data_IF_448661253964
#
_entry.id   IF_448661253964
#
_cell.length_a   1.000
_cell.length_b   1.000
_cell.length_c   1.000
_cell.angle_alpha   90.00
_cell.angle_beta   90.00
_cell.angle_gamma   90.00
#
_symmetry.space_group_name_H-M   'P 1'
#
loop_
_entity.id
_entity.type
_entity.pdbx_description
1 polymer ?
#
# COMPACT_ATOMS: atom_id res chain seq x y z
N UNK A 1 -4.34 -8.39 -5.47
CA UNK A 1 -4.89 -7.88 -4.16
C UNK A 1 -5.67 -6.66 -4.27
N UNK A 2 -7.07 -6.73 -3.47
CA UNK A 2 -7.70 -6.03 -2.87
C UNK A 2 -7.86 -5.81 -1.80
N UNK A 3 -7.57 -5.05 -0.74
CA UNK A 3 -7.29 -5.07 0.90
C UNK A 3 -8.64 -4.35 1.54
N UNK A 4 -9.08 -5.29 2.00
CA UNK A 4 -10.73 -4.85 3.33
C UNK A 4 -10.12 -3.62 4.03
N UNK A 5 -11.13 -2.70 3.80
CA UNK A 5 -10.98 -1.04 4.91
C UNK A 5 -11.11 -1.89 6.27
N UNK A 6 -11.11 -1.06 6.98
CA UNK A 6 -11.42 -1.15 8.43
C UNK A 6 -13.07 -1.63 9.11
N UNK A 7 -14.16 -0.96 8.53
CA UNK A 7 -15.63 -1.87 8.42
C UNK A 7 -15.62 -2.63 8.08
N UNK A 8 -15.32 -3.35 7.09
CA UNK A 8 -15.17 -4.95 6.85
C UNK A 8 -14.40 -5.95 8.01
N UNK A 9 -12.83 -5.39 8.38
CA UNK A 9 -12.70 -6.37 9.19
C UNK A 9 -12.77 -6.55 10.86
N UNK A 10 -13.31 -4.93 11.00
CA UNK A 10 -13.73 -4.41 12.13
C UNK A 10 -15.24 -4.19 12.85
N UNK A 11 -16.03 -5.38 11.56
CA UNK A 11 -17.30 -5.27 11.51
C UNK A 11 -18.10 -5.60 12.80
N UNK A 12 -17.74 -6.40 13.67
CA UNK A 12 -18.16 -6.57 15.28
C UNK A 12 -17.30 -5.63 16.26
N UNK A 13 -17.18 -4.33 15.92
CA UNK A 13 -16.70 -3.43 16.66
C UNK A 13 -17.64 -2.17 16.17
N UNK A 14 -18.61 -2.21 14.85
CA UNK A 14 -19.41 -0.92 14.75
C UNK A 14 -20.58 -0.66 15.45
N UNK A 15 -21.01 0.33 15.61
CA UNK A 15 -22.28 0.37 15.91
C UNK A 15 -23.22 0.06 15.88
N UNK A 16 -24.58 -0.83 16.96
CA UNK A 16 -25.54 -1.02 16.21
C UNK A 16 -25.80 -0.16 15.24
N UNK A 17 -26.80 -0.76 13.88
CA UNK A 17 -27.52 -0.35 12.98
C UNK A 17 -26.78 0.24 12.34
N UNK A 18 -25.16 0.74 12.59
CA UNK A 18 -24.20 0.22 10.94
C UNK A 18 -24.09 -0.79 9.83
N UNK A 19 -23.68 -0.06 8.82
CA UNK A 19 -24.06 -1.04 7.66
C UNK A 19 -23.04 -1.47 7.24
N UNK A 20 -22.34 -2.79 7.38
CA UNK A 20 -20.70 -2.60 6.58
C UNK A 20 -21.27 -3.94 5.53
N UNK A 21 -21.66 -4.26 5.52
CA UNK A 21 -22.19 -5.81 4.68
C UNK A 21 -22.22 -5.29 2.90
N UNK A 22 -21.49 -4.48 2.69
CA UNK A 22 -21.78 -3.93 1.62
C UNK A 22 -20.07 -4.23 0.87
N UNK A 23 -19.28 -3.54 1.27
CA UNK A 23 -18.09 -3.84 0.98
C UNK A 23 -17.91 -5.42 1.40
N UNK A 24 -18.17 -6.13 2.21
CA UNK A 24 -17.85 -7.59 1.77
C UNK A 24 -18.40 -8.45 0.63
N UNK A 25 -19.83 -8.09 0.27
CA UNK A 25 -20.47 -8.17 -0.64
C UNK A 25 -19.21 -7.84 -1.96
N UNK A 26 -19.15 -6.91 -2.21
CA UNK A 26 -17.81 -6.52 -2.98
C UNK A 26 -16.78 -7.15 -3.46
N UNK A 27 -16.33 -7.73 -1.76
CA UNK A 27 -14.86 -8.13 -2.16
C UNK A 27 -15.66 -9.53 -2.79
N UNK A 28 -16.23 -10.28 -2.18
CA UNK A 28 -16.85 -11.58 -2.81
C UNK A 28 -16.93 -11.77 -4.15
N UNK A 29 -17.42 -10.84 -4.88
CA UNK A 29 -17.92 -10.48 -6.46
C UNK A 29 -16.59 -10.39 -7.22
N UNK A 30 -15.64 -9.51 -6.80
CA UNK A 30 -14.53 -9.52 -7.01
C UNK A 30 -13.69 -10.46 -7.33
N UNK A 31 -13.73 -11.09 -6.13
CA UNK A 31 -12.93 -13.22 -6.14
C UNK A 31 -13.66 -13.87 -7.13
N UNK A 32 -15.10 -13.82 -7.51
CA UNK A 32 -15.64 -14.56 -8.47
C UNK A 32 -14.76 -14.07 -10.00
N UNK A 33 -14.74 -12.80 -10.41
CA UNK A 33 -14.34 -12.53 -12.07
C UNK A 33 -12.76 -12.50 -11.82
N UNK A 34 -11.76 -12.69 -10.90
CA UNK A 34 -10.30 -12.81 -11.32
C UNK A 34 -9.85 -14.26 -10.77
N UNK A 35 -9.31 -14.64 -11.93
CA UNK A 35 -8.49 -16.60 -11.86
C UNK A 35 -7.99 -16.50 -9.89
N UNK A 36 -8.42 -17.52 -9.02
CA UNK A 36 -7.82 -17.92 -8.32
C UNK A 36 -6.25 -17.88 -7.96
N UNK A 37 -5.52 -17.76 -9.09
CA UNK A 37 -3.89 -17.97 -8.88
C UNK A 37 -3.67 -16.65 -8.77
N UNK A 38 -4.64 -15.45 -9.43
CA UNK A 38 -4.06 -14.35 -10.04
C UNK A 38 -4.70 -13.05 -8.45
N UNK A 39 -5.50 -13.56 -7.30
CA UNK A 39 -5.99 -13.14 -6.86
C UNK A 39 -5.37 -13.30 -5.32
N UNK A 40 -4.82 -12.58 -4.64
CA UNK A 40 -4.07 -12.73 -3.35
C UNK A 40 -5.18 -12.73 -2.61
N UNK A 41 -5.68 -12.83 -1.55
CA UNK A 41 -6.90 -12.76 -0.57
C UNK A 41 -6.03 -12.02 0.97
N UNK A 42 -6.17 -11.03 1.30
CA UNK A 42 -5.68 -10.22 1.84
C UNK A 42 -6.06 -10.54 3.28
N UNK A 43 -7.61 -11.02 3.76
CA UNK A 43 -8.88 -10.73 4.39
C UNK A 43 -8.25 -11.63 5.04
N UNK A 44 -8.19 -12.77 5.37
CA UNK A 44 -7.60 -14.10 6.28
C UNK A 44 -6.79 -13.42 7.27
N UNK A 45 -5.70 -13.17 6.63
CA UNK A 45 -4.38 -12.12 7.27
C UNK A 45 -5.18 -10.72 8.32
N UNK A 46 -5.76 -10.03 7.75
CA UNK A 46 -6.31 -8.86 8.61
C UNK A 46 -6.92 -9.37 9.68
N UNK A 47 -8.25 -10.43 9.04
CA UNK A 47 -9.12 -10.88 10.39
C UNK A 47 -8.39 -12.02 11.70
N UNK A 48 -7.10 -12.56 11.43
CA UNK A 48 -6.42 -13.17 12.18
C UNK A 48 -5.46 -12.18 13.35
N UNK A 49 -5.24 -10.94 12.30
CA UNK A 49 -4.92 -9.76 13.32
C UNK A 49 -5.88 -8.56 13.90
N UNK A 50 -7.12 -8.74 14.00
CA UNK A 50 -8.02 -7.71 13.77
C UNK A 50 -8.04 -7.01 15.57
N UNK A 51 -7.45 -7.89 16.37
CA UNK A 51 -7.56 -7.52 17.87
C UNK A 51 -6.51 -6.36 17.99
N UNK A 52 -5.50 -6.32 17.11
CA UNK A 52 -4.10 -5.60 17.10
C UNK A 52 -4.32 -4.11 16.25
N UNK A 53 -3.84 -3.48 16.84
CA UNK A 53 -4.18 -2.08 16.26
C UNK A 53 -3.86 -1.55 14.45
N UNK A 54 -4.18 -2.64 13.61
CA UNK A 54 -4.19 -2.45 12.57
C UNK A 54 -4.16 -1.82 11.80
N UNK A 55 -4.99 -0.92 12.03
CA UNK A 55 -6.52 0.43 11.29
C UNK A 55 -5.66 1.48 12.44
N UNK A 56 -5.53 3.36 11.67
CA UNK A 56 -5.95 3.76 12.27
C UNK A 56 -7.64 4.42 12.95
N UNK A 57 -7.78 5.17 13.50
CA UNK A 57 -8.88 5.42 14.16
C UNK A 57 -9.48 6.84 14.06
N UNK A 58 -8.12 7.82 12.94
CA UNK A 58 -9.04 9.03 12.37
C UNK A 58 -8.26 9.46 11.36
N UNK A 59 -7.71 7.84 10.88
CA UNK A 59 -7.72 7.95 9.16
C UNK A 59 -8.41 6.99 8.74
N UNK A 60 -8.52 6.56 7.36
CA UNK A 60 -8.89 5.41 6.74
C UNK A 60 -8.16 4.61 6.12
N UNK A 61 -6.71 4.45 6.38
CA UNK A 61 -5.60 3.80 5.85
C UNK A 61 -5.04 2.62 6.86
N UNK A 62 -4.99 1.32 6.48
CA UNK A 62 -4.15 0.41 7.63
C UNK A 62 -3.15 1.14 8.13
N UNK A 63 -2.60 0.56 9.53
CA UNK A 63 -0.84 1.06 9.55
C UNK A 63 -0.12 0.19 9.07
N UNK A 64 0.88 0.19 9.47
CA UNK A 64 2.31 -0.11 8.75
C UNK A 64 2.18 -1.65 9.58
N UNK A 65 2.05 -1.91 10.79
CA UNK A 65 1.50 -3.29 11.45
C UNK A 65 0.61 -4.22 10.15
N UNK A 66 -0.55 -3.80 9.96
CA UNK A 66 -1.17 -4.59 9.05
C UNK A 66 -0.37 -4.77 7.69
N UNK A 67 0.45 -4.13 7.21
CA UNK A 67 0.91 -3.80 6.03
C UNK A 67 2.07 -4.95 5.86
N UNK A 68 3.13 -4.93 6.82
CA UNK A 68 3.80 -5.89 7.32
C UNK A 68 3.35 -7.54 6.72
N UNK A 69 1.94 -7.79 7.97
CA UNK A 69 1.59 -9.00 7.94
C UNK A 69 0.90 -9.47 6.29
N UNK A 70 0.60 -8.50 5.69
CA UNK A 70 0.05 -8.73 4.74
C UNK A 70 1.21 -8.95 3.43
N UNK A 71 2.26 -8.00 4.00
CA UNK A 71 3.98 -8.18 2.98
C UNK A 71 4.56 -9.30 2.95
N UNK A 72 4.31 -10.20 4.09
CA UNK A 72 4.95 -11.28 4.79
C UNK A 72 4.38 -12.62 4.09
N UNK A 73 3.02 -12.64 3.98
CA UNK A 73 2.24 -13.24 3.73
C UNK A 73 1.83 -13.45 1.79
N UNK A 74 2.19 -12.42 1.23
CA UNK A 74 1.71 -12.29 -0.14
C UNK A 74 3.35 -12.60 -0.71
N UNK A 75 4.35 -12.06 -0.14
CA UNK A 75 5.82 -12.81 -0.35
C UNK A 75 6.11 -14.47 -0.62
N UNK A 76 5.65 -15.00 0.54
CA UNK A 76 5.44 -16.01 0.82
C UNK A 76 4.55 -17.13 -0.27
N UNK A 77 3.24 -16.25 -0.58
CA UNK A 77 2.63 -16.75 -1.66
C UNK A 77 3.48 -17.08 -3.06
N UNK A 78 4.02 -16.09 -3.09
CA UNK A 78 4.93 -16.00 -4.70
C UNK A 78 6.69 -16.48 -4.65
N UNK A 79 6.53 -16.96 -3.52
CA UNK A 79 8.23 -17.42 -3.03
C UNK A 79 9.34 -16.33 -2.95
N UNK A 80 8.65 -15.49 -2.63
CA UNK A 80 9.72 -13.98 -2.21
C UNK A 80 10.52 -14.46 -1.11
N UNK A 81 11.97 -14.49 -1.05
CA UNK A 81 12.85 -14.42 -0.53
C UNK A 81 13.06 -12.91 0.49
N UNK A 82 12.21 -12.99 1.74
CA UNK A 82 12.57 -11.30 2.34
C UNK A 82 13.09 -11.13 3.57
N UNK A 83 13.71 -9.65 3.43
CA UNK A 83 14.31 -9.66 5.21
C UNK A 83 13.49 -9.86 6.37
N UNK A 84 13.56 -10.87 6.98
CA UNK A 84 12.95 -10.70 8.08
C UNK A 84 12.50 -10.09 9.07
N UNK A 85 11.45 -9.90 10.14
CA UNK A 85 11.34 -8.86 10.23
C UNK A 85 12.44 -8.80 11.51
N UNK A 86 12.89 -9.58 12.21
CA UNK A 86 13.96 -9.16 13.18
C UNK A 86 14.64 -8.65 12.72
N UNK A 87 15.37 -8.33 11.63
CA UNK A 87 15.92 -7.67 11.18
C UNK A 87 15.68 -5.81 10.62
N UNK A 88 14.02 -5.90 11.30
CA UNK A 88 14.13 -4.74 11.00
C UNK A 88 13.32 -3.49 12.87
N UNK A 89 13.43 -2.35 12.94
CA UNK A 89 13.55 -1.49 14.15
C UNK A 89 12.38 -0.90 13.74
N UNK A 90 11.66 -1.05 14.90
CA UNK A 90 9.90 -0.15 14.68
C UNK A 90 10.24 1.34 15.52
N UNK A 91 10.04 2.17 14.65
CA UNK A 91 10.31 3.76 15.11
C UNK A 91 8.94 4.68 14.92
N UNK A 92 8.56 5.05 15.98
CA UNK A 92 7.60 5.82 15.55
C UNK A 92 7.82 7.49 14.99
N UNK A 93 7.03 7.86 14.00
CA UNK A 93 7.32 8.91 13.18
C UNK A 93 6.33 10.37 13.61
N UNK A 94 5.64 9.78 14.55
CA UNK A 94 4.77 11.29 15.15
C UNK A 94 3.58 10.30 15.98
N UNK A 95 3.19 10.83 17.16
CA UNK A 95 1.97 10.38 18.28
C UNK A 95 0.70 11.15 18.03
N UNK A 96 0.81 12.36 16.74
CA UNK A 96 -0.19 13.23 16.64
C UNK A 96 -0.98 13.35 14.92
N UNK A 97 -1.17 12.41 15.07
CA UNK A 97 -1.54 11.87 13.46
C UNK A 97 -3.17 11.70 13.60
N UNK A 98 -3.33 12.98 12.84
CA UNK A 98 -5.27 13.51 12.63
C UNK A 98 -5.69 13.41 11.12
N UNK A 99 -6.37 12.36 10.82
CA UNK A 99 -6.52 11.89 9.31
C UNK A 99 -7.64 12.42 8.63
N UNK A 100 -7.84 11.72 7.83
CA UNK A 100 -8.94 11.99 6.48
C UNK A 100 -10.36 11.81 7.85
N UNK A 101 -10.86 10.91 8.65
CA UNK A 101 -11.65 10.81 9.32
C UNK A 101 -12.20 11.90 10.21
N UNK A 102 -11.19 12.51 10.60
CA UNK A 102 -11.00 12.92 11.79
C UNK A 102 -11.60 14.56 11.15
N UNK A 103 -10.80 14.87 10.17
CA UNK A 103 -11.35 15.90 9.27
C UNK A 103 -12.98 15.92 8.90
N UNK A 104 -13.50 14.68 8.91
CA UNK A 104 -14.85 14.41 8.05
C UNK A 104 -15.57 14.67 9.80
N UNK A 105 -15.41 14.22 10.19
CA UNK A 105 -16.28 14.01 11.54
C UNK A 105 -15.96 15.29 12.84
N UNK A 106 -16.49 16.13 13.30
CA UNK A 106 -16.07 17.30 14.15
C UNK A 106 -16.39 16.23 15.81
N UNK A 107 -15.38 15.20 15.86
CA UNK A 107 -15.18 14.69 17.10
C UNK A 107 -13.98 15.14 18.10
N UNK A 108 -13.29 15.47 18.89
CA UNK A 108 -12.21 15.51 19.32
C UNK A 108 -11.79 14.03 19.92
N UNK A 109 -10.82 12.87 18.99
CA UNK A 109 -10.88 12.23 19.28
C UNK A 109 -8.77 12.02 20.00
N UNK A 110 -8.62 11.51 20.77
CA UNK A 110 -6.56 11.97 20.50
C UNK A 110 -6.29 10.99 18.91
N UNK A 111 -5.30 11.86 18.58
CA UNK A 111 -4.41 11.43 17.27
C UNK A 111 -3.75 9.92 17.48
N UNK A 112 -3.57 9.41 16.50
CA UNK A 112 -3.09 8.03 15.88
C UNK A 112 -1.35 8.61 15.98
N UNK A 113 -0.98 7.26 16.24
CA UNK A 113 0.62 7.28 15.71
C UNK A 113 0.60 6.68 14.52
N UNK A 114 1.81 7.29 13.70
CA UNK A 114 2.73 6.42 12.51
C UNK A 114 4.05 5.79 12.64
N UNK A 115 3.80 4.68 12.72
CA UNK A 115 5.29 3.58 12.97
C UNK A 115 5.50 3.66 11.30
N UNK A 116 6.62 3.06 11.59
CA UNK A 116 7.23 2.53 10.20
C UNK A 116 8.57 1.74 10.79
N UNK A 117 9.43 0.43 10.09
CA UNK A 117 9.51 -0.29 10.40
C UNK A 117 11.05 -0.14 9.18
N UNK A 118 12.39 -0.08 10.10
CA UNK A 118 13.53 0.69 9.23
C UNK A 118 14.14 -0.77 9.19
N UNK A 119 14.80 -1.12 8.39
CA UNK A 119 15.71 -2.32 8.20
C UNK A 119 17.14 -2.00 9.12
N UNK A 120 17.53 -2.92 9.99
CA UNK A 120 18.88 -2.64 10.99
C UNK A 120 20.25 -2.60 9.96
N UNK A 121 19.99 -3.29 8.71
CA UNK A 121 20.78 -3.02 7.58
C UNK A 121 19.98 -2.73 6.36
N UNK A 122 20.54 -1.07 5.77
CA UNK A 122 19.56 -0.12 4.89
C UNK A 122 20.45 -0.91 3.54
N UNK A 123 19.82 -1.18 3.01
CA UNK A 123 20.58 -1.10 1.51
C UNK A 123 20.34 0.31 0.94
N UNK A 124 21.59 0.64 0.16
CA UNK A 124 21.03 1.72 -0.50
C UNK A 124 20.04 1.50 -1.79
N UNK A 125 19.93 2.91 -2.49
CA UNK A 125 18.29 3.25 -3.51
C UNK A 125 18.39 4.23 -4.03
N UNK A 126 17.66 4.82 -4.80
CA UNK A 126 17.25 5.85 -5.27
C UNK A 126 15.94 5.81 -6.26
N UNK A 127 15.32 6.69 -5.65
CA UNK A 127 13.86 7.10 -6.02
C UNK A 127 13.91 8.01 -7.11
N UNK A 128 13.31 7.56 -8.10
CA UNK A 128 13.11 8.73 -9.83
C UNK A 128 11.86 8.91 -9.60
N UNK A 129 11.36 10.41 -9.27
CA UNK A 129 9.84 10.95 -9.27
C UNK A 129 9.72 11.62 -10.73
N UNK A 130 8.69 11.00 -11.70
CA UNK A 130 8.17 11.49 -12.24
C UNK A 130 9.40 11.42 -13.72
N UNK A 131 10.32 10.84 -13.89
CA UNK A 131 11.74 10.58 -14.36
C UNK A 131 12.41 12.02 -14.15
N UNK A 132 12.61 12.64 -13.46
CA UNK A 132 13.33 13.65 -13.19
C UNK A 132 13.37 13.72 -12.21
N UNK A 133 12.97 14.02 -10.89
CA UNK A 133 13.15 14.04 -9.26
C UNK A 133 13.91 13.30 -8.87
N UNK A 134 15.23 13.11 -8.18
CA UNK A 134 16.18 11.93 -7.55
C UNK A 134 16.07 12.39 -6.06
N UNK A 135 15.57 11.03 -5.37
CA UNK A 135 15.55 11.16 -3.66
C UNK A 135 16.31 9.88 -3.22
N UNK A 136 16.70 10.06 -2.38
CA UNK A 136 17.37 8.67 -1.30
C UNK A 136 16.89 8.21 -0.22
N UNK A 137 15.61 8.72 0.47
CA UNK A 137 14.67 8.30 1.56
C UNK A 137 13.19 8.31 0.57
N UNK A 138 12.85 6.74 0.97
CA UNK A 138 10.99 6.99 0.51
C UNK A 138 10.23 7.93 1.81
N UNK A 139 11.23 8.21 3.13
CA UNK A 139 10.43 8.91 3.94
C UNK A 139 10.85 10.43 3.77
N UNK A 140 9.80 11.53 3.94
CA UNK A 140 9.55 12.90 3.69
C UNK A 140 9.26 13.67 4.90
N UNK A 141 9.96 13.75 5.84
CA UNK A 141 9.23 14.25 7.35
C UNK A 141 9.27 15.28 6.84
N UNK A 142 9.22 16.20 6.14
CA UNK A 142 8.71 17.40 5.96
C UNK A 142 6.90 17.31 5.74
N UNK A 143 5.88 16.64 5.30
CA UNK A 143 4.85 15.83 5.76
C UNK A 143 4.51 16.11 7.20
N UNK A 144 5.34 15.43 8.27
CA UNK A 144 4.83 15.66 9.91
C UNK A 144 4.56 16.69 10.29
N UNK A 145 5.05 17.96 10.12
CA UNK A 145 4.69 19.06 10.25
C UNK A 145 3.29 19.59 9.73
N UNK A 146 2.71 19.11 8.51
CA UNK A 146 1.58 19.36 7.80
C UNK A 146 0.51 18.90 8.38
N UNK A 147 -0.56 18.89 7.69
CA UNK A 147 -1.69 18.04 8.26
C UNK A 147 -2.10 16.38 7.66
N UNK A 148 -1.30 16.64 6.79
CA UNK A 148 -1.27 15.24 5.82
C UNK A 148 -0.39 14.39 6.12
N UNK A 149 0.10 14.09 7.06
CA UNK A 149 0.82 13.29 7.80
C UNK A 149 1.15 12.12 7.56
N UNK A 150 0.50 11.38 6.77
CA UNK A 150 0.59 9.77 6.15
C UNK A 150 1.53 10.29 4.74
N UNK A 151 1.74 11.10 4.17
CA UNK A 151 2.26 11.68 3.09
C UNK A 151 3.92 11.53 3.30
N UNK A 152 4.14 11.40 4.40
CA UNK A 152 5.54 11.04 4.87
C UNK A 152 5.86 9.80 4.30
N UNK A 153 5.31 9.21 3.50
CA UNK A 153 5.35 8.00 3.06
C UNK A 153 5.52 8.17 1.27
N UNK A 154 6.91 8.11 0.88
CA UNK A 154 7.13 8.59 -0.83
C UNK A 154 6.40 9.91 -0.90
N UNK A 155 6.42 10.65 -0.22
CA UNK A 155 6.17 12.25 -0.43
C UNK A 155 4.33 11.97 -1.04
N UNK A 156 3.65 11.18 -0.70
CA UNK A 156 2.33 10.94 -0.83
C UNK A 156 2.03 10.31 -2.08
N UNK A 157 0.69 10.65 -2.93
CA UNK A 157 0.51 9.81 -4.13
C UNK A 157 1.72 10.62 -5.36
N UNK A 158 2.33 9.99 -5.85
CA UNK A 158 2.66 10.30 -7.24
C UNK A 158 1.94 9.34 -8.45
N UNK A 159 2.41 10.11 -9.92
CA UNK A 159 2.12 9.57 -11.09
C UNK A 159 2.45 7.92 -11.20
N UNK A 160 4.15 8.62 -10.59
CA UNK A 160 5.40 7.17 -10.95
C UNK A 160 6.06 7.68 -10.06
N UNK A 161 6.93 7.10 -9.74
CA UNK A 161 8.55 6.49 -8.93
C UNK A 161 8.63 4.89 -8.96
N UNK A 162 10.24 5.42 -10.11
CA UNK A 162 11.27 4.29 -9.88
C UNK A 162 12.26 3.89 -9.16
N UNK A 163 11.98 3.24 -7.90
CA UNK A 163 12.92 2.90 -7.06
C UNK A 163 14.09 1.60 -7.89
N UNK A 164 15.41 1.90 -7.46
CA UNK A 164 16.91 1.42 -8.20
C UNK A 164 16.99 0.95 -6.32
N UNK A 165 17.21 -0.27 -6.55
CA UNK A 165 17.80 -0.87 -5.46
C UNK A 165 18.96 -1.53 -5.18
N UNK A 166 20.49 -1.57 -4.28
CA UNK A 166 21.00 -2.63 -4.13
C UNK A 166 20.36 -3.99 -3.98
N UNK A 167 19.12 -4.49 -3.43
CA UNK A 167 18.88 -5.90 -3.13
C UNK A 167 19.61 -6.89 -4.14
N UNK A 168 20.39 -8.19 -3.01
CA UNK A 168 20.46 -8.76 -3.90
C UNK A 168 19.62 -9.76 -4.36
N UNK A 169 18.62 -9.27 -5.43
CA UNK A 169 17.40 -10.10 -6.02
C UNK A 169 17.67 -9.67 -8.24
N UNK A 170 16.99 -10.54 -8.20
CA UNK A 170 16.73 -10.67 -9.70
C UNK A 170 15.23 -9.88 -9.63
N UNK A 171 14.49 -9.96 -8.77
CA UNK A 171 13.19 -9.71 -8.59
C UNK A 171 13.14 -8.11 -9.14
N UNK A 172 12.09 -8.02 -10.23
CA UNK A 172 11.30 -6.86 -10.63
C UNK A 172 9.89 -6.14 -10.44
N UNK A 173 9.53 -5.35 -9.56
CA UNK A 173 8.10 -5.29 -9.34
C UNK A 173 7.75 -3.94 -10.12
N UNK A 174 6.59 -4.53 -10.53
CA UNK A 174 5.34 -2.98 -11.05
C UNK A 174 4.44 -3.46 -10.10
N UNK A 175 3.88 -2.45 -9.03
CA UNK A 175 3.10 -1.76 -8.76
C UNK A 175 1.80 -0.98 -9.04
N UNK A 176 0.52 -0.88 -9.24
CA UNK A 176 -0.31 -0.18 -9.67
C UNK A 176 -1.00 -0.40 -8.34
N UNK A 177 -1.02 1.10 -7.64
CA UNK A 177 -1.49 0.92 -6.92
C UNK A 177 -2.88 2.39 -6.27
N UNK A 178 -3.28 2.35 -5.16
CA UNK A 178 -3.59 3.50 -4.33
C UNK A 178 -2.68 3.90 -3.23
N UNK A 179 -3.23 5.02 -2.09
CA UNK A 179 -2.06 5.01 -1.54
C UNK A 179 -2.09 4.18 -0.08
N UNK A 180 -2.83 3.11 -0.10
CA UNK A 180 -2.44 1.56 1.07
C UNK A 180 -1.34 1.15 0.66
N UNK A 181 -0.85 1.52 -0.77
CA UNK A 181 0.46 0.39 -0.98
C UNK A 181 2.01 1.05 -0.25
N UNK A 182 1.33 2.61 0.20
CA UNK A 182 2.79 3.85 0.60
C UNK A 182 3.29 2.63 1.66
N UNK A 183 3.11 2.58 2.96
CA UNK A 183 3.44 1.54 3.65
C UNK A 183 4.17 0.40 3.76
N UNK A 184 3.16 -0.30 2.55
CA UNK A 184 3.56 -1.66 2.23
C UNK A 184 4.89 -2.08 1.53
N UNK A 185 5.32 -0.73 0.52
CA UNK A 185 5.99 -0.42 -0.31
C UNK A 185 7.17 -0.35 0.76
N UNK A 186 7.04 0.14 2.02
CA UNK A 186 8.35 0.34 2.80
C UNK A 186 9.43 -1.23 2.99
N UNK A 187 8.61 -1.85 2.83
CA UNK A 187 9.21 -3.32 2.95
C UNK A 187 9.51 -4.01 1.74
N UNK A 188 9.25 -4.08 0.44
CA UNK A 188 9.83 -4.15 -0.55
C UNK A 188 11.34 -3.82 -1.34
N UNK A 189 11.42 -2.72 -0.83
CA UNK A 189 12.68 -1.99 -0.83
C UNK A 189 13.72 -2.48 0.03
N UNK A 190 13.62 -3.72 -0.08
CA UNK A 190 14.86 -4.62 0.70
C UNK A 190 15.11 -6.00 -0.30
N UNK A 191 14.11 -6.07 -0.90
CA UNK A 191 13.37 -7.05 -1.79
C UNK A 191 13.33 -7.60 -3.23
N UNK A 192 13.21 -6.21 -3.51
CA UNK A 192 13.60 -6.19 -5.16
C UNK A 192 14.61 -5.26 -5.70
N UNK A 193 15.10 -5.52 -6.68
CA UNK A 193 16.32 -4.85 -7.01
C UNK A 193 15.41 -3.28 -8.13
N UNK A 194 14.18 -3.52 -8.43
CA UNK A 194 13.54 -2.87 -9.30
C UNK A 194 12.31 -2.43 -9.14
N UNK A 195 11.17 -1.32 -8.81
CA UNK A 195 9.86 -1.24 -8.42
C UNK A 195 10.00 -0.11 -9.34
N UNK A 196 8.34 -0.08 -9.75
CA UNK A 196 7.96 0.65 -10.93
C UNK A 196 6.56 0.86 -9.92
N UNK A 197 6.18 2.16 -9.68
CA UNK A 197 5.30 2.66 -8.67
C UNK A 197 4.42 3.26 -9.12
N UNK A 198 3.40 3.42 -9.51
CA UNK A 198 2.16 3.38 -10.78
C UNK A 198 1.44 3.84 -10.47
N UNK A 199 0.81 5.39 -9.71
CA UNK A 199 -0.62 5.44 -9.27
C UNK A 199 -1.88 6.09 -10.34
N UNK A 200 -2.69 5.03 -11.19
CA UNK A 200 -3.11 5.38 -12.52
C UNK A 200 -4.15 6.80 -12.02
N UNK A 201 -4.47 7.48 -11.11
CA UNK A 201 -5.00 8.42 -10.51
C UNK A 201 -4.54 9.82 -11.51
N UNK A 202 -3.09 9.71 -11.36
CA UNK A 202 -1.96 10.42 -11.76
C UNK A 202 -1.17 10.15 -12.55
N UNK A 203 -1.13 9.19 -12.89
CA UNK A 203 -0.51 8.46 -14.37
C UNK A 203 -0.96 8.70 -15.56
N UNK A 204 -0.44 9.68 -16.54
CA UNK A 204 -1.22 9.89 -17.90
C UNK A 204 -0.99 9.40 -19.03
N UNK A 205 0.25 8.83 -18.99
CA UNK A 205 1.60 7.55 -19.84
C UNK A 205 0.57 6.66 -20.14
N UNK A 206 0.57 6.34 -21.77
CA UNK A 206 -0.05 4.78 -22.12
C UNK A 206 0.74 3.21 -21.12
N UNK A 207 -0.12 2.99 -20.16
CA UNK A 207 0.53 1.92 -19.03
C UNK A 207 0.98 0.57 -20.26
N UNK A 208 0.80 0.27 -20.70
CA UNK A 208 1.08 -0.70 -22.26
C UNK A 208 2.32 -0.22 -22.67
N UNK A 209 2.43 0.36 -23.33
CA UNK A 209 3.78 1.25 -23.78
C UNK A 209 4.77 1.28 -22.58
N UNK A 210 4.08 1.82 -21.61
CA UNK A 210 5.28 2.02 -20.48
C UNK A 210 5.90 0.55 -19.97
N UNK A 211 5.63 -0.27 -20.25
CA UNK A 211 5.51 -2.02 -20.00
C UNK A 211 6.39 -2.59 -20.91
N UNK A 212 6.22 -2.11 -22.41
CA UNK A 212 6.97 -2.96 -23.05
C UNK A 212 8.33 -3.14 -23.34
N UNK A 213 9.27 -2.38 -22.73
CA UNK A 213 10.50 -1.76 -22.50
C UNK A 213 11.23 -2.46 -21.56
N UNK A 214 10.12 -3.26 -20.23
CA UNK A 214 10.62 -3.20 -19.11
C UNK A 214 10.09 -4.75 -18.40
N UNK A 215 11.01 -5.96 -18.20
CA UNK A 215 11.19 -7.05 -18.18
C UNK A 215 10.73 -7.23 -16.72
N UNK A 216 9.53 -6.89 -16.26
CA UNK A 216 9.10 -7.14 -14.70
C UNK A 216 8.68 -8.69 -14.24
N UNK A 217 9.04 -9.11 -13.56
CA UNK A 217 8.93 -10.40 -12.85
C UNK A 217 7.37 -10.27 -11.96
N UNK A 218 7.49 -9.49 -11.65
CA UNK A 218 5.86 -9.41 -10.75
C UNK A 218 5.27 -8.15 -11.06
N UNK A 219 4.03 -8.57 -11.29
CA UNK A 219 3.34 -7.31 -11.38
C UNK A 219 2.14 -7.16 -10.68
N UNK A 220 2.28 -6.19 -9.31
CA UNK A 220 0.92 -6.25 -7.92
C UNK A 220 0.20 -5.29 -8.71
N UNK A 221 -1.85 -5.51 -8.69
CA UNK A 221 -2.06 -4.45 -8.41
C UNK A 221 -2.81 -4.19 -6.65
N UNK A 222 -2.66 -3.67 -6.31
CA UNK A 222 -2.94 -2.99 -4.77
C UNK A 222 -3.78 -2.01 -4.47
N UNK A 223 -4.85 -2.00 -3.93
CA UNK A 223 -5.90 -1.16 -3.79
C UNK A 223 -6.80 -1.46 -2.56
N UNK A 224 -6.93 -0.34 -1.89
CA UNK A 224 -7.92 -0.65 -0.75
C UNK A 224 -9.74 -0.77 -1.73
N UNK A 225 -10.29 -1.66 -0.75
CA UNK A 225 -11.99 -1.84 -1.52
C UNK A 225 -12.39 -1.19 -1.85
N UNK A 226 -12.51 -0.01 -0.92
CA UNK A 226 -13.50 1.25 -1.29
C UNK A 226 -13.29 2.26 -2.73
N UNK A 227 -11.30 2.43 -2.32
CA UNK A 227 -10.67 2.80 -3.48
C UNK A 227 -10.43 1.95 -4.92
N UNK A 228 -10.90 1.11 -4.58
CA UNK A 228 -10.87 -0.06 -6.14
C UNK A 228 -12.40 0.13 -6.68
N UNK A 229 -13.88 0.08 -5.66
CA UNK A 229 -14.74 0.84 -6.32
C UNK A 229 -15.08 1.91 -6.96
N UNK A 230 -14.29 2.89 -6.17
CA UNK A 230 -14.24 4.51 -6.38
C UNK A 230 -13.42 5.39 -7.73
N UNK A 231 -12.63 3.98 -8.17
CA UNK A 231 -11.67 4.60 -8.74
C UNK A 231 -11.80 4.45 -10.04
N UNK A 232 -12.43 5.53 -10.97
CA UNK A 232 -12.76 5.51 -12.37
C UNK A 232 -11.45 5.17 -13.13
N UNK A 233 -10.16 5.20 -13.13
CA UNK A 233 -8.88 5.60 -13.28
C UNK A 233 -8.42 3.77 -13.42
N UNK A 234 -9.11 2.78 -13.02
CA UNK A 234 -8.22 1.48 -13.04
C UNK A 234 -9.02 0.95 -14.48
N UNK A 235 -9.86 1.34 -15.25
CA UNK A 235 -10.27 1.35 -16.35
C UNK A 235 -8.93 1.40 -17.37
N UNK A 236 -7.91 2.19 -16.88
CA UNK A 236 -6.78 2.14 -17.39
C UNK A 236 -5.97 0.43 -17.68
N UNK A 237 -6.24 -0.06 -16.67
CA UNK A 237 -5.80 -1.30 -16.18
C UNK A 237 -6.22 -2.45 -18.40
N UNK A 238 -7.19 -2.18 -18.24
CA UNK A 238 -8.40 -2.73 -19.35
C UNK A 238 -7.17 -2.16 -21.16
N UNK A 239 -7.07 -1.15 -20.80
CA UNK A 239 -6.11 0.03 -22.13
C UNK A 239 -4.92 -0.91 -21.96
N UNK A 240 -4.38 -1.58 -21.12
CA UNK A 240 -2.87 -2.35 -21.11
C UNK A 240 -2.92 -3.41 -22.21
N UNK A 241 -4.02 -4.33 -21.75
CA UNK A 241 -4.17 -5.77 -21.90
C UNK A 241 -4.32 -5.44 -23.75
N UNK A 242 -4.71 -4.36 -24.63
CA UNK A 242 -4.69 -4.68 -26.15
C UNK A 242 -3.58 -3.63 -26.47
N UNK A 243 -2.43 -3.16 -26.08
CA UNK A 243 -1.42 -2.78 -26.62
C UNK A 243 -0.12 -3.64 -26.70
#
# INVERSE_FOLDING_TARGET
MIVPNAVEILKDKLPDYAVAEEEGNYLKEIRTQIPEKLFFDAEPILEAHKEEPIYYKTDHHWKTLAARYVYEAWADSIDLPIVPISEYREETLTEDFHGTIDAKVNIKIPGDSIECYKPVTEIPYTLTYNHSEERTSLYDDSYLEGRDKYAVFFGGNQPLIEARTRAVSDRKLLIIKDSYANCFLSFAMQDFSQIDIVDLRYFNENLGDYMKEKEYTDILVLYNAAGFAEDASVAKLAMASES
#
